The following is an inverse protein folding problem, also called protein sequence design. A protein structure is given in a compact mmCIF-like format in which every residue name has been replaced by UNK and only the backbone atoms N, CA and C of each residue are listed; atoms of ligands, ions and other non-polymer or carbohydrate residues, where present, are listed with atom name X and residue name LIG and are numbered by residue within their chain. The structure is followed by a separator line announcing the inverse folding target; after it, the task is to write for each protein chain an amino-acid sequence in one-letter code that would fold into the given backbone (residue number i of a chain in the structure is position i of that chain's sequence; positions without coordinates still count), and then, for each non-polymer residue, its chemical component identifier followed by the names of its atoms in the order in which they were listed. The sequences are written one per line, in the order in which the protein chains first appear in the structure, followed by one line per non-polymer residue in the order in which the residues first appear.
data_IF_470148007470
#
_entry.id   IF_470148007470
#
_cell.length_a   1.000
_cell.length_b   1.000
_cell.length_c   1.000
_cell.angle_alpha   90.00
_cell.angle_beta   90.00
_cell.angle_gamma   90.00
#
_symmetry.space_group_name_H-M   'P 1'
#
loop_
_entity.id
_entity.type
_entity.pdbx_description
1 polymer ?
#
# COMPACT_ATOMS: atom_id res chain seq x y z
N UNK A 1 -14.16 23.57 -35.76
CA UNK A 1 -13.62 23.05 -35.08
C UNK A 1 -13.19 23.56 -33.71
N UNK A 2 -13.36 25.15 -33.31
CA UNK A 2 -13.12 26.08 -32.41
C UNK A 2 -13.65 25.70 -30.98
N UNK A 3 -15.03 25.02 -30.72
CA UNK A 3 -15.93 24.37 -29.55
C UNK A 3 -14.93 23.30 -29.06
N UNK A 4 -14.68 22.20 -29.30
CA UNK A 4 -13.98 21.15 -29.39
C UNK A 4 -12.91 21.73 -27.93
N UNK A 5 -11.89 22.74 -28.70
CA UNK A 5 -10.53 23.21 -27.78
C UNK A 5 -11.29 23.97 -26.35
N UNK A 6 -12.21 24.85 -26.46
CA UNK A 6 -12.47 25.39 -25.20
C UNK A 6 -12.87 24.75 -24.35
N UNK A 7 -14.12 23.47 -24.86
CA UNK A 7 -14.09 22.24 -23.97
C UNK A 7 -12.90 21.60 -23.03
N UNK A 8 -12.05 21.61 -23.94
CA UNK A 8 -11.12 20.39 -23.33
C UNK A 8 -10.38 21.28 -22.41
N UNK A 9 -9.88 22.55 -23.08
CA UNK A 9 -9.41 23.63 -21.89
C UNK A 9 -9.85 23.96 -20.83
N UNK A 10 -11.41 23.75 -20.44
CA UNK A 10 -12.25 24.01 -19.22
C UNK A 10 -12.32 22.69 -18.84
N UNK A 11 -12.42 21.76 -19.09
CA UNK A 11 -12.21 20.40 -18.28
C UNK A 11 -10.68 19.95 -17.83
N UNK A 12 -9.84 21.02 -18.70
CA UNK A 12 -8.19 20.75 -18.02
C UNK A 12 -8.45 21.51 -16.62
N UNK A 13 -8.80 22.98 -17.06
CA UNK A 13 -8.40 23.93 -15.81
C UNK A 13 -9.30 23.12 -14.63
N UNK A 14 -10.39 22.39 -14.74
CA UNK A 14 -11.07 21.77 -13.67
C UNK A 14 -10.04 21.04 -12.92
N UNK A 15 -9.82 20.17 -13.77
CA UNK A 15 -8.60 18.78 -13.27
C UNK A 15 -7.33 19.67 -12.59
N UNK A 16 -6.78 21.03 -13.27
CA UNK A 16 -6.00 21.44 -12.33
C UNK A 16 -6.06 22.26 -11.00
N UNK A 17 -7.54 22.83 -10.39
CA UNK A 17 -8.20 23.17 -9.61
C UNK A 17 -8.01 22.03 -8.78
N UNK A 18 -8.41 20.95 -9.05
CA UNK A 18 -8.88 19.86 -7.83
C UNK A 18 -7.28 19.41 -7.72
N UNK A 19 -6.28 19.24 -8.86
CA UNK A 19 -5.03 18.90 -8.59
C UNK A 19 -4.42 19.69 -7.29
N UNK A 20 -4.73 21.41 -7.24
CA UNK A 20 -4.00 21.87 -6.23
C UNK A 20 -4.72 21.76 -5.09
N UNK A 21 -6.31 21.39 -4.65
CA UNK A 21 -7.16 21.59 -3.64
C UNK A 21 -5.83 20.32 -3.20
N UNK A 22 -5.52 19.31 -3.96
CA UNK A 22 -5.33 17.70 -2.69
C UNK A 22 -3.64 18.37 -2.47
N UNK A 23 -2.74 19.02 -3.30
CA UNK A 23 -1.93 19.49 -2.67
C UNK A 23 -1.64 20.28 -1.41
N UNK A 24 -2.87 21.12 -1.86
CA UNK A 24 -2.67 22.18 -0.12
C UNK A 24 -3.26 21.29 1.00
N UNK A 25 -3.77 19.95 1.07
CA UNK A 25 -4.40 18.69 1.96
C UNK A 25 -2.86 18.03 2.34
N UNK A 26 -2.25 18.46 1.46
CA UNK A 26 -0.84 17.23 2.28
C UNK A 26 -0.05 18.15 2.82
N UNK A 27 0.73 17.06 3.74
CA UNK A 27 1.90 17.43 5.03
C UNK A 27 2.59 18.41 4.31
N UNK A 28 3.10 19.07 4.72
CA UNK A 28 4.35 20.02 4.40
C UNK A 28 5.70 19.20 3.75
N UNK A 29 6.10 18.19 4.61
CA UNK A 29 6.97 17.82 3.40
C UNK A 29 6.98 17.44 2.28
N UNK A 30 5.50 16.58 2.00
CA UNK A 30 5.41 16.49 0.60
C UNK A 30 5.09 17.12 -0.35
N UNK A 31 4.49 18.29 0.32
CA UNK A 31 3.47 19.73 -0.06
C UNK A 31 4.66 20.37 -1.09
N UNK A 32 6.29 20.75 -0.93
CA UNK A 32 7.10 21.85 -1.59
C UNK A 32 7.73 21.07 -3.13
N UNK A 33 7.49 19.31 -3.17
CA UNK A 33 7.72 18.35 -4.35
C UNK A 33 6.90 18.75 -5.02
N UNK A 34 5.41 18.51 -4.38
CA UNK A 34 4.25 18.35 -5.05
C UNK A 34 4.22 19.69 -6.14
N UNK A 35 4.51 20.49 -4.98
CA UNK A 35 3.91 21.74 -6.06
C UNK A 35 4.69 22.21 -6.57
N UNK A 36 6.15 21.65 -6.70
CA UNK A 36 6.88 21.93 -7.84
C UNK A 36 6.38 21.40 -9.31
N UNK A 37 6.24 20.14 -9.16
CA UNK A 37 5.82 19.35 -10.24
C UNK A 37 3.99 19.32 -10.73
N UNK A 38 3.84 20.25 -9.79
CA UNK A 38 2.15 21.00 -10.43
C UNK A 38 2.63 21.96 -11.06
N UNK A 39 3.35 22.96 -10.58
CA UNK A 39 3.95 23.79 -11.49
C UNK A 39 4.44 23.86 -13.02
N UNK A 40 5.34 22.45 -12.58
CA UNK A 40 5.82 22.49 -14.27
C UNK A 40 4.40 21.64 -15.43
N UNK A 41 3.08 21.05 -14.85
CA UNK A 41 2.29 20.38 -14.94
C UNK A 41 1.37 22.04 -15.69
N UNK A 42 1.33 23.01 -14.95
CA UNK A 42 0.53 24.53 -15.57
C UNK A 42 1.78 25.08 -16.35
N UNK A 43 2.59 24.94 -16.45
CA UNK A 43 3.61 25.40 -17.61
C UNK A 43 3.39 24.60 -18.97
N UNK A 44 3.16 23.49 -18.95
CA UNK A 44 2.77 22.69 -20.08
C UNK A 44 1.70 22.36 -20.51
N UNK A 45 0.25 22.78 -19.74
CA UNK A 45 -0.88 23.21 -20.10
C UNK A 45 -0.69 24.14 -20.95
N UNK A 46 -0.31 25.57 -20.87
CA UNK A 46 -0.40 26.69 -21.66
C UNK A 46 0.47 26.45 -23.08
N UNK A 47 1.05 25.01 -23.45
CA UNK A 47 1.85 24.90 -24.60
C UNK A 47 1.54 23.61 -25.34
N UNK A 48 1.04 22.95 -24.41
CA UNK A 48 0.51 21.50 -24.90
C UNK A 48 -0.46 20.69 -23.99
N UNK A 49 -1.75 21.20 -24.29
CA UNK A 49 -3.22 20.80 -23.20
C UNK A 49 -3.03 19.48 -23.02
N UNK A 50 -3.28 18.95 -24.40
CA UNK A 50 -3.24 17.08 -24.30
C UNK A 50 -2.44 16.46 -23.62
N UNK A 51 -0.56 17.57 -23.61
CA UNK A 51 0.35 16.12 -22.83
C UNK A 51 0.14 16.37 -21.60
N UNK A 52 -0.55 17.87 -21.47
CA UNK A 52 -0.61 18.47 -19.45
C UNK A 52 -1.72 17.63 -19.39
N UNK A 53 -2.81 17.07 -19.78
CA UNK A 53 -3.83 16.37 -19.19
C UNK A 53 -3.99 15.08 -19.02
N UNK A 54 -2.88 14.03 -20.07
CA UNK A 54 -2.00 13.11 -19.70
C UNK A 54 -0.63 12.88 -18.53
N UNK A 55 0.01 14.02 -18.68
CA UNK A 55 0.53 14.24 -17.24
C UNK A 55 -0.03 14.75 -15.50
N UNK A 56 -0.93 15.36 -15.89
CA UNK A 56 -1.84 15.43 -14.59
C UNK A 56 -2.83 14.75 -14.29
N UNK A 57 -3.48 13.49 -15.02
CA UNK A 57 -3.57 12.38 -14.48
C UNK A 57 -2.77 11.47 -13.60
N UNK A 58 -1.74 11.08 -14.36
CA UNK A 58 -0.88 10.49 -13.53
C UNK A 58 -0.02 11.33 -12.54
N UNK A 59 0.32 12.75 -12.42
CA UNK A 59 0.21 13.05 -11.05
C UNK A 59 -0.52 13.18 -9.96
N UNK A 60 -2.29 12.88 -10.23
CA UNK A 60 -3.39 12.81 -9.23
C UNK A 60 -3.61 10.70 -9.08
N UNK A 61 -2.94 10.52 -9.99
CA UNK A 61 -2.81 9.08 -9.45
C UNK A 61 -1.30 8.47 -8.60
N UNK A 62 -1.02 9.02 -8.63
CA UNK A 62 0.62 9.67 -7.60
C UNK A 62 0.40 9.70 -6.62
N UNK A 63 -0.84 10.86 -6.69
CA UNK A 63 -1.23 11.15 -5.17
C UNK A 63 -2.48 10.37 -4.03
N UNK A 64 -2.99 9.59 -5.19
CA UNK A 64 -3.87 8.70 -4.46
C UNK A 64 -3.17 7.75 -4.05
N UNK A 65 -2.54 7.28 -4.72
CA UNK A 65 -1.28 5.89 -4.19
C UNK A 65 -1.13 6.27 -2.92
N UNK A 66 -1.69 5.66 -1.72
CA UNK A 66 -1.19 5.13 0.17
C UNK A 66 0.32 4.70 -0.23
N UNK A 67 1.15 5.35 0.87
CA UNK A 67 2.05 4.45 1.00
C UNK A 67 2.05 3.35 0.97
N UNK A 68 2.31 2.48 0.15
CA UNK A 68 2.36 0.97 0.43
C UNK A 68 2.30 0.05 1.33
N UNK A 69 1.40 -0.34 2.14
CA UNK A 69 1.69 -0.91 3.54
C UNK A 69 1.87 -1.61 2.57
N UNK A 70 3.05 -3.07 2.65
CA UNK A 70 3.19 -4.43 1.96
C UNK A 70 1.55 -5.15 2.65
N UNK A 71 1.25 -6.27 1.66
CA UNK A 71 -0.09 -6.59 2.04
C UNK A 71 0.01 -7.55 3.32
N UNK A 72 -0.35 -6.99 4.41
CA UNK A 72 -0.28 -7.79 5.97
C UNK A 72 -0.93 -9.67 5.67
N UNK A 73 0.45 -10.30 5.28
CA UNK A 73 -0.26 -11.71 5.42
C UNK A 73 -0.54 -11.93 6.98
N UNK A 74 -1.73 -12.37 6.59
CA UNK A 74 -2.43 -12.69 7.96
C UNK A 74 -1.68 -13.54 9.00
N UNK A 75 -1.90 -13.26 9.96
CA UNK A 75 -0.81 -14.24 10.81
C UNK A 75 -1.32 -15.60 10.70
N UNK A 76 -0.42 -16.56 10.23
CA UNK A 76 -0.75 -17.57 9.38
C UNK A 76 -0.75 -18.30 11.06
N UNK A 77 -1.79 -18.84 11.95
CA UNK A 77 -1.82 -19.35 12.69
C UNK A 77 -0.78 -20.85 12.95
N UNK A 78 -0.40 -20.66 13.75
CA UNK A 78 0.79 -22.39 13.70
C UNK A 78 -0.40 -23.31 13.71
N UNK A 79 -0.05 -24.68 13.01
CA UNK A 79 -1.24 -25.77 13.13
C UNK A 79 -1.22 -26.26 14.75
N UNK A 80 -2.27 -26.02 15.22
CA UNK A 80 -2.39 -26.65 16.60
C UNK A 80 -2.34 -28.13 16.09
N UNK A 81 -1.54 -28.46 16.30
CA UNK A 81 -0.99 -29.80 16.69
C UNK A 81 -2.49 -31.12 17.26
N UNK A 82 -2.93 -31.73 16.07
CA UNK A 82 -4.06 -32.88 16.72
C UNK A 82 -3.24 -33.76 17.23
N UNK A 83 -3.62 -33.77 18.46
CA UNK A 83 -3.65 -34.74 19.20
C UNK A 83 -4.56 -35.38 19.33
N UNK A 84 -4.63 -36.58 18.34
CA UNK A 84 -5.82 -37.41 17.87
C UNK A 84 -4.67 -39.09 18.98
N UNK A 85 -5.31 -39.14 19.81
CA UNK A 85 -4.85 -40.02 20.84
C UNK A 85 -4.94 -41.52 19.52
N UNK A 86 -4.55 -42.60 20.01
CA UNK A 86 -4.39 -43.89 19.89
C UNK A 86 -3.59 -44.86 20.95
N UNK A 87 -4.69 -45.31 21.87
CA UNK A 87 -3.77 -46.80 22.95
C UNK A 87 -2.68 -47.26 22.14
N UNK A 88 -1.52 -47.97 22.25
CA UNK A 88 -1.01 -49.05 22.19
C UNK A 88 -0.35 -49.28 23.69
N UNK A 89 -1.63 -50.49 24.11
CA UNK A 89 -1.19 -51.55 25.27
C UNK A 89 0.27 -51.96 25.93
N UNK A 90 0.23 -51.74 27.08
CA UNK A 90 2.00 -52.64 27.84
C UNK A 90 2.34 -53.82 27.62
N UNK A 91 4.00 -54.04 26.78
CA UNK A 91 4.16 -55.16 27.44
C UNK A 91 5.30 -55.56 28.15
N UNK A 92 5.36 -55.72 29.42
CA UNK A 92 6.58 -56.70 30.14
C UNK A 92 7.67 -56.01 31.03
N UNK A 93 7.82 -56.22 32.01
CA UNK A 93 8.82 -56.54 33.17
C UNK A 93 10.14 -56.62 32.56
N UNK A 94 10.88 -56.20 33.06
CA UNK A 94 11.59 -57.13 34.08
C UNK A 94 12.43 -55.83 35.37
N UNK A 95 12.29 -56.98 36.44
CA UNK A 95 12.97 -56.72 37.58
C UNK A 95 14.31 -56.23 37.56
N UNK A 96 14.31 -55.18 38.29
CA UNK A 96 15.39 -54.96 38.98
C UNK A 96 16.01 -54.73 40.34
N UNK A 97 16.07 -55.65 41.27
CA UNK A 97 16.52 -54.85 42.61
C UNK A 97 18.05 -54.81 42.27
N UNK A 98 18.69 -53.51 43.05
CA UNK A 98 19.42 -53.39 44.52
C UNK A 98 19.86 -52.56 44.30
N UNK A 99 19.46 -51.86 45.93
CA UNK A 99 20.54 -51.15 46.90
C UNK A 99 21.56 -50.39 47.00
N UNK A 100 21.43 -48.68 47.13
CA UNK A 100 22.26 -48.17 48.26
C UNK A 100 21.54 -47.47 49.18
N UNK A 101 22.01 -47.89 50.09
CA UNK A 101 21.55 -46.37 51.06
C UNK A 101 22.71 -45.63 52.20
N UNK A 102 22.53 -44.82 52.95
CA UNK A 102 23.47 -43.51 53.56
C UNK A 102 23.74 -42.33 53.06
N UNK A 103 23.02 -41.29 53.24
CA UNK A 103 23.55 -40.48 54.71
C UNK A 103 24.55 -40.18 54.39
#
# INVERSE_FOLDING_TARGET
MAADDRLEDDELARRLRDAHRRVRMLPAADKERHARRYLSICDLAKRDPERAAARLDAFLAALDEPPHEPPHEPPHEPPRGSVSGAAQEPPDTPRERKNTPGD
#
